data_IF_142517236663
#
_entry.id   IF_142517236663
#
_cell.length_a   1.000
_cell.length_b   1.000
_cell.length_c   1.000
_cell.angle_alpha   90.00
_cell.angle_beta   90.00
_cell.angle_gamma   90.00
#
_symmetry.space_group_name_H-M   'P 1'
#
loop_
_entity.id
_entity.type
_entity.pdbx_description
1 polymer ?
#
# COMPACT_ATOMS: atom_id res chain seq x y z
N UNK A 1 -20.86 15.01 -6.68
CA UNK A 1 -19.88 15.73 -5.23
C UNK A 1 -18.76 15.72 -6.22
N UNK A 2 -17.60 16.74 -6.20
CA UNK A 2 -16.75 16.89 -6.56
C UNK A 2 -15.33 15.55 -6.02
N UNK A 3 -14.30 15.71 -6.23
CA UNK A 3 -13.53 14.43 -5.30
C UNK A 3 -12.55 15.60 -4.24
N UNK A 4 -12.82 16.25 -4.31
CA UNK A 4 -12.43 17.70 -2.85
C UNK A 4 -13.06 17.79 -1.78
N UNK A 5 -14.48 17.58 -2.33
CA UNK A 5 -15.62 17.73 -1.15
C UNK A 5 -15.70 16.13 -0.46
N UNK A 6 -14.84 15.35 -1.26
CA UNK A 6 -14.96 13.94 -0.12
C UNK A 6 -14.46 13.69 1.16
N UNK A 7 -15.84 13.74 2.36
CA UNK A 7 -15.34 13.60 3.54
C UNK A 7 -14.88 12.05 4.04
N UNK A 8 -13.48 12.34 4.92
CA UNK A 8 -13.26 10.96 5.28
C UNK A 8 -14.10 10.23 6.18
N UNK A 9 -15.27 10.29 6.33
CA UNK A 9 -16.39 9.69 6.66
C UNK A 9 -16.87 9.27 5.53
N UNK A 10 -16.81 9.36 4.39
CA UNK A 10 -18.34 9.27 3.52
C UNK A 10 -18.03 7.55 3.27
N UNK A 11 -18.87 6.94 2.82
CA UNK A 11 -18.95 5.31 2.34
C UNK A 11 -18.97 5.23 0.70
N UNK A 12 -17.76 5.06 0.33
CA UNK A 12 -17.23 5.05 -0.85
C UNK A 12 -17.37 3.63 -1.73
N UNK A 13 -18.56 3.82 -2.58
CA UNK A 13 -19.17 2.24 -3.00
C UNK A 13 -18.65 2.62 -4.75
N UNK A 14 -17.60 1.37 -4.44
CA UNK A 14 -17.13 0.81 -6.52
C UNK A 14 -18.15 0.55 -6.64
N UNK A 15 -18.80 0.81 -8.29
CA UNK A 15 -19.79 -0.30 -8.83
C UNK A 15 -19.34 -0.46 -10.36
N UNK A 16 -17.82 -0.50 -10.32
CA UNK A 16 -16.98 -1.04 -11.52
C UNK A 16 -17.03 -2.67 -10.70
N UNK A 17 -16.30 -3.19 -12.36
CA UNK A 17 -16.41 -4.89 -12.23
C UNK A 17 -15.03 -5.08 -11.43
N UNK A 18 -15.60 -6.48 -10.59
CA UNK A 18 -14.41 -7.13 -9.88
C UNK A 18 -12.88 -6.90 -10.35
N UNK A 19 -12.57 -7.09 -11.21
CA UNK A 19 -11.38 -6.75 -11.97
C UNK A 19 -11.11 -5.21 -12.51
N UNK A 20 -12.09 -4.37 -12.57
CA UNK A 20 -11.56 -2.57 -12.22
C UNK A 20 -11.21 -2.38 -10.59
N UNK A 21 -11.93 -3.18 -9.66
CA UNK A 21 -11.53 -2.74 -8.69
C UNK A 21 -10.18 -3.07 -7.97
N UNK A 22 -10.35 -4.58 -8.25
CA UNK A 22 -8.43 -4.98 -8.11
C UNK A 22 -7.38 -4.79 -9.05
N UNK A 23 -7.31 -3.67 -9.67
CA UNK A 23 -6.53 -3.06 -10.36
C UNK A 23 -6.23 -1.73 -9.64
N UNK A 24 -7.52 -0.98 -9.15
CA UNK A 24 -7.03 -0.20 -7.95
C UNK A 24 -8.31 0.54 -8.01
N UNK A 25 -8.86 1.40 -6.59
CA UNK A 25 -9.54 1.61 -6.15
C UNK A 25 -9.62 2.91 -5.57
N UNK A 26 -10.81 3.88 -4.39
CA UNK A 26 -10.60 4.63 -4.07
C UNK A 26 -10.68 3.97 -2.67
N UNK A 27 -9.30 4.18 -1.17
CA UNK A 27 -8.84 3.81 -0.17
C UNK A 27 -9.99 3.25 0.38
N UNK A 28 -10.60 2.20 1.65
CA UNK A 28 -11.63 1.79 2.09
C UNK A 28 -12.76 2.01 1.22
N UNK A 29 -12.98 2.03 -0.35
CA UNK A 29 -14.02 1.51 -0.57
C UNK A 29 -14.50 0.12 -1.24
N UNK A 30 -16.20 0.05 -0.74
CA UNK A 30 -16.61 -1.61 -1.09
C UNK A 30 -16.82 -1.66 -2.72
N UNK A 31 -16.68 -2.49 -2.76
CA UNK A 31 -16.87 -2.96 -4.37
C UNK A 31 -18.47 -3.60 -4.47
N UNK A 32 -19.28 -3.11 -5.06
CA UNK A 32 -20.64 -3.72 -5.46
C UNK A 32 -21.06 -3.18 -6.96
N UNK A 33 -20.49 -4.49 -7.63
CA UNK A 33 -20.80 -4.19 -9.50
C UNK A 33 -21.77 -4.41 -9.17
N UNK A 34 -22.65 -3.07 -10.86
CA UNK A 34 -23.30 -3.10 -11.44
C UNK A 34 -23.03 -4.45 -12.72
N UNK A 35 -21.88 -4.95 -12.64
CA UNK A 35 -21.77 -5.76 -13.94
C UNK A 35 -20.56 -6.34 -13.32
N UNK A 36 -20.03 -8.23 -13.63
CA UNK A 36 -19.14 -8.95 -12.92
C UNK A 36 -18.08 -8.39 -14.14
N UNK A 37 -16.78 -9.10 -14.75
CA UNK A 37 -15.95 -8.59 -16.15
C UNK A 37 -16.52 -9.45 -17.07
N UNK A 38 -16.82 -10.11 -17.05
CA UNK A 38 -17.35 -10.91 -18.74
C UNK A 38 -18.81 -9.71 -19.62
N UNK A 39 -19.84 -9.68 -18.32
CA UNK A 39 -20.73 -8.83 -18.30
C UNK A 39 -20.28 -7.06 -18.73
N UNK A 40 -19.20 -6.88 -18.36
CA UNK A 40 -18.74 -5.37 -18.30
C UNK A 40 -17.79 -5.68 -19.97
N UNK A 41 -17.74 -6.62 -20.36
CA UNK A 41 -16.91 -6.46 -21.80
C UNK A 41 -17.60 -7.00 -22.85
N UNK A 42 -18.75 -7.48 -22.43
CA UNK A 42 -19.79 -7.89 -23.69
C UNK A 42 -20.75 -6.47 -23.76
N UNK A 43 -20.94 -5.42 -22.69
CA UNK A 43 -21.44 -4.26 -22.71
C UNK A 43 -20.53 -3.11 -23.06
N UNK A 44 -19.02 -3.15 -23.00
CA UNK A 44 -18.37 -2.69 -23.56
C UNK A 44 -18.22 -2.86 -24.99
N UNK A 45 -18.40 -4.11 -25.87
CA UNK A 45 -18.12 -4.39 -26.67
C UNK A 45 -19.35 -3.96 -27.80
N UNK A 46 -20.37 -4.38 -27.39
CA UNK A 46 -21.40 -3.52 -27.90
C UNK A 46 -21.70 -1.88 -27.80
N UNK A 47 -21.37 -1.25 -26.91
CA UNK A 47 -21.04 0.12 -27.13
C UNK A 47 -20.34 0.60 -27.96
N UNK A 48 -19.27 0.27 -28.24
CA UNK A 48 -18.17 0.48 -29.64
C UNK A 48 -18.73 -0.30 -30.84
N UNK A 49 -19.23 -1.52 -30.95
CA UNK A 49 -19.39 -2.02 -32.22
C UNK A 49 -20.71 -1.80 -32.88
N UNK A 50 -21.64 -1.82 -31.65
CA UNK A 50 -23.44 -1.35 -32.19
C UNK A 50 -23.46 -0.82 -32.19
N UNK A 51 -23.54 0.02 -31.04
CA UNK A 51 -24.30 1.25 -30.59
C UNK A 51 -24.58 1.66 -29.21
N UNK A 52 -24.76 2.86 -28.40
CA UNK A 52 -25.08 3.13 -27.32
C UNK A 52 -26.69 2.55 -26.73
N UNK A 53 -27.66 2.47 -27.70
CA UNK A 53 -29.43 1.83 -27.46
C UNK A 53 -29.02 0.65 -27.20
N UNK A 54 -27.91 -0.14 -27.64
CA UNK A 54 -27.89 -1.53 -27.56
C UNK A 54 -27.65 -2.30 -26.69
N UNK A 55 -26.33 -1.78 -25.89
CA UNK A 55 -25.53 -1.84 -25.21
C UNK A 55 -26.63 -1.15 -23.66
N UNK A 56 -27.32 0.10 -24.00
CA UNK A 56 -28.18 0.30 -22.69
C UNK A 56 -29.22 -0.52 -22.73
N UNK A 57 -29.88 -0.85 -24.14
CA UNK A 57 -31.12 -2.30 -23.67
C UNK A 57 -30.24 -3.73 -22.87
N UNK A 58 -29.14 -3.86 -23.41
CA UNK A 58 -28.41 -5.53 -22.62
C UNK A 58 -28.14 -4.92 -21.59
N UNK A 59 -27.44 -3.92 -20.97
CA UNK A 59 -27.27 -3.13 -19.38
C UNK A 59 -28.45 -3.53 -18.81
N UNK A 60 -29.75 -3.36 -19.29
CA UNK A 60 -30.95 -3.20 -18.44
C UNK A 60 -31.01 -4.53 -18.02
N UNK A 61 -31.17 -5.24 -19.65
CA UNK A 61 -31.56 -7.17 -18.95
C UNK A 61 -30.44 -7.68 -17.59
N UNK A 62 -29.27 -7.31 -18.07
CA UNK A 62 -28.48 -7.76 -16.74
C UNK A 62 -28.66 -7.30 -16.01
N UNK A 63 -28.53 -5.94 -14.94
CA UNK A 63 -28.63 -5.32 -14.16
C UNK A 63 -30.21 -5.83 -13.68
N UNK A 64 -31.66 -5.76 -14.16
CA UNK A 64 -32.91 -6.44 -13.63
C UNK A 64 -33.12 -7.03 -12.92
N UNK A 65 -32.26 -8.22 -12.64
CA UNK A 65 -31.99 -9.62 -12.48
C UNK A 65 -31.33 -9.40 -11.08
N UNK A 66 -29.97 -8.65 -11.26
CA UNK A 66 -29.21 -8.61 -9.92
C UNK A 66 -29.72 -6.88 -9.04
N UNK A 67 -30.48 -6.51 -9.12
CA UNK A 67 -30.87 -5.23 -8.90
C UNK A 67 -31.73 -5.40 -7.39
N UNK A 68 -31.88 -6.26 -6.66
CA UNK A 68 -32.28 -6.82 -5.45
C UNK A 68 -31.64 -6.73 -4.81
N UNK A 69 -30.70 -7.88 -4.86
CA UNK A 69 -29.38 -8.00 -4.39
C UNK A 69 -28.24 -7.05 -4.31
N UNK A 70 -28.04 -5.93 -5.29
CA UNK A 70 -27.24 -4.93 -5.19
C UNK A 70 -27.96 -3.95 -4.33
N UNK A 71 -29.47 -3.68 -3.98
CA UNK A 71 -29.81 -2.65 -3.22
C UNK A 71 -29.79 -2.83 -1.96
N UNK A 72 -29.87 -4.22 -1.29
CA UNK A 72 -29.55 -4.95 0.31
C UNK A 72 -28.21 -4.97 0.11
N UNK A 73 -27.22 -5.11 -0.64
CA UNK A 73 -25.60 -4.90 -0.29
C UNK A 73 -25.46 -3.51 -0.08
N UNK A 74 -26.23 -2.44 -0.87
CA UNK A 74 -26.10 -1.07 -0.54
C UNK A 74 -26.85 -0.58 1.11
N UNK A 75 -28.12 -1.00 1.34
CA UNK A 75 -28.47 -0.95 2.64
C UNK A 75 -27.98 -1.38 3.58
N UNK A 76 -27.27 -2.77 3.46
CA UNK A 76 -26.18 -3.05 4.40
C UNK A 76 -25.15 -2.18 5.04
N UNK A 77 -24.76 -1.21 3.95
CA UNK A 77 -24.15 -0.24 4.05
C UNK A 77 -24.40 0.87 4.57
N UNK A 78 -25.51 1.46 4.56
CA UNK A 78 -26.14 2.75 4.91
C UNK A 78 -26.07 3.00 6.13
N UNK A 79 -25.17 4.09 7.05
CA UNK A 79 -25.08 4.04 8.06
C UNK A 79 -25.56 5.36 8.33
N UNK A 80 -26.82 5.30 9.28
CA UNK A 80 -27.18 6.90 9.94
C UNK A 80 -26.49 7.71 10.24
N UNK A 81 -25.95 8.48 9.70
CA UNK A 81 -25.17 10.49 9.68
C UNK A 81 -24.39 9.82 8.92
N UNK A 82 -23.95 9.10 7.86
CA UNK A 82 -22.91 9.38 6.44
C UNK A 82 -23.41 9.10 5.62
N UNK A 83 -22.71 9.73 4.75
CA UNK A 83 -23.08 10.61 3.05
C UNK A 83 -22.43 8.94 2.33
N UNK A 84 -23.34 8.41 1.37
CA UNK A 84 -22.39 6.92 0.83
C UNK A 84 -22.18 8.35 -0.91
N UNK A 85 -21.06 7.43 -1.43
CA UNK A 85 -20.46 7.98 -2.41
C UNK A 85 -20.48 7.05 -3.63
N UNK A 86 -21.42 7.06 -4.14
CA UNK A 86 -20.77 6.38 -5.60
C UNK A 86 -20.32 6.64 -6.82
N UNK A 87 -19.39 5.70 -7.07
CA UNK A 87 -18.70 5.54 -8.76
C UNK A 87 -18.25 4.44 -9.25
N UNK A 88 -18.15 4.98 -10.94
CA UNK A 88 -17.44 4.24 -11.52
C UNK A 88 -16.96 4.61 -12.44
N UNK A 89 -15.76 3.85 -13.42
CA UNK A 89 -14.74 4.47 -14.32
C UNK A 89 -14.67 5.98 -14.28
N UNK A 90 -16.09 6.80 -15.22
CA UNK A 90 -15.71 8.20 -15.69
C UNK A 90 -17.05 9.14 -14.98
N UNK A 91 -17.88 8.44 -13.58
CA UNK A 91 -19.07 9.11 -13.58
C UNK A 91 -20.03 9.08 -14.14
N UNK A 92 -20.27 8.23 -14.82
CA UNK A 92 -21.44 7.79 -16.28
C UNK A 92 -22.55 7.37 -15.66
N UNK A 93 -23.57 6.63 -16.58
CA UNK A 93 -24.73 6.15 -16.41
C UNK A 93 -24.24 4.89 -15.76
N UNK A 94 -23.65 4.20 -15.76
CA UNK A 94 -23.42 3.16 -14.19
C UNK A 94 -23.68 3.46 -13.23
N UNK A 95 -22.99 4.48 -12.25
CA UNK A 95 -23.08 4.92 -11.15
C UNK A 95 -24.40 5.90 -10.89
N UNK A 96 -24.46 6.88 -12.31
CA UNK A 96 -25.55 7.69 -12.25
C UNK A 96 -27.20 6.81 -11.83
N UNK A 97 -27.43 5.66 -12.74
CA UNK A 97 -28.37 4.84 -12.69
C UNK A 97 -29.26 4.84 -11.30
N UNK A 98 -27.95 4.20 -10.78
CA UNK A 98 -28.26 3.67 -9.54
C UNK A 98 -28.13 4.45 -8.52
N UNK A 99 -27.44 5.62 -8.46
CA UNK A 99 -27.86 6.92 -7.46
C UNK A 99 -28.73 7.42 -7.57
N UNK A 100 -29.75 7.79 -8.98
CA UNK A 100 -31.10 8.09 -9.51
C UNK A 100 -31.91 7.42 -7.98
N UNK A 101 -31.75 5.89 -8.46
CA UNK A 101 -32.77 4.85 -7.70
C UNK A 101 -32.64 4.92 -6.55
N UNK A 102 -31.78 4.66 -5.64
CA UNK A 102 -31.43 4.94 -4.35
C UNK A 102 -31.89 6.10 -3.73
N UNK A 103 -31.82 7.38 -4.63
CA UNK A 103 -32.42 8.31 -3.86
C UNK A 103 -33.85 8.60 -3.69
N UNK A 104 -34.15 8.02 -4.84
CA UNK A 104 -35.68 7.84 -4.76
C UNK A 104 -36.85 6.71 -4.01
N UNK A 105 -35.57 5.98 -2.97
CA UNK A 105 -35.85 5.21 -1.94
C UNK A 105 -35.45 5.47 -0.96
N UNK A 106 -34.55 6.88 -1.28
CA UNK A 106 -34.63 7.18 0.28
C UNK A 106 -33.58 7.44 0.88
N UNK A 107 -32.44 6.58 0.35
CA UNK A 107 -31.09 6.66 0.93
C UNK A 107 -30.22 7.92 0.55
N UNK A 108 -29.34 8.16 1.50
CA UNK A 108 -28.31 9.64 1.15
C UNK A 108 -27.17 8.87 0.62
N UNK A 109 -27.01 9.39 -1.55
CA UNK A 109 -26.53 8.57 -1.75
C UNK A 109 -25.65 10.05 -2.85
N UNK A 110 -24.67 10.19 -3.07
CA UNK A 110 -24.26 11.35 -3.89
C UNK A 110 -23.38 10.78 -5.23
N UNK A 111 -23.37 10.97 -6.40
CA UNK A 111 -22.27 10.35 -7.14
C UNK A 111 -20.96 11.08 -7.30
N UNK A 112 -19.82 10.06 -7.47
CA UNK A 112 -18.58 11.30 -7.85
C UNK A 112 -18.50 11.54 -8.99
N UNK A 113 -18.09 12.57 -9.34
CA UNK A 113 -18.04 13.72 -10.53
C UNK A 113 -16.90 12.95 -11.53
N UNK A 114 -16.81 12.66 -12.90
CA UNK A 114 -15.74 12.40 -13.69
C UNK A 114 -15.35 10.85 -13.16
N UNK A 115 -16.37 9.98 -11.77
CA UNK A 115 -16.00 8.53 -11.34
C UNK A 115 -14.42 8.40 -10.92
N UNK A 116 -13.88 7.38 -10.64
CA UNK A 116 -12.53 6.94 -10.50
C UNK A 116 -11.37 7.42 -11.37
N UNK A 117 -11.75 7.67 -12.56
CA UNK A 117 -10.14 8.62 -13.55
C UNK A 117 -10.00 10.16 -12.77
N UNK A 118 -11.90 10.29 -12.32
CA UNK A 118 -11.07 12.25 -11.65
C UNK A 118 -10.60 11.83 -11.08
N UNK A 119 -11.22 11.10 -9.75
CA UNK A 119 -10.16 10.82 -8.32
C UNK A 119 -8.46 10.62 -8.77
N UNK A 120 -8.51 9.58 -9.72
CA UNK A 120 -6.88 9.30 -9.85
C UNK A 120 -6.52 10.64 -10.37
N UNK A 121 -6.62 11.35 -11.16
CA UNK A 121 -6.12 12.71 -11.65
C UNK A 121 -6.36 13.59 -10.96
N UNK A 122 -6.93 13.49 -9.48
CA UNK A 122 -7.06 14.48 -8.72
C UNK A 122 -6.18 14.32 -7.57
N UNK A 123 -5.39 13.08 -7.45
CA UNK A 123 -4.37 12.46 -6.47
C UNK A 123 -2.88 12.61 -6.98
N UNK A 124 -2.65 12.85 -8.92
CA UNK A 124 -1.22 12.73 -9.33
C UNK A 124 -1.17 14.21 -9.31
N UNK A 125 -1.98 14.91 -9.64
CA UNK A 125 -1.61 16.38 -9.74
C UNK A 125 -2.12 17.18 -8.30
N UNK A 126 -2.27 16.55 -7.00
CA UNK A 126 -2.23 17.22 -5.99
C UNK A 126 -0.83 16.49 -4.74
N UNK A 127 -0.52 15.37 -5.10
CA UNK A 127 0.26 14.80 -4.30
C UNK A 127 1.65 14.94 -4.15
N UNK A 128 2.48 15.78 -5.21
CA UNK A 128 3.52 16.68 -4.71
C UNK A 128 3.43 17.44 -4.26
N UNK A 129 2.52 18.20 -4.55
CA UNK A 129 1.61 19.66 -3.57
C UNK A 129 2.16 19.02 -1.98
N UNK A 130 1.52 18.05 -1.72
CA UNK A 130 1.53 17.62 0.05
C UNK A 130 2.78 17.47 0.68
N UNK A 131 3.84 17.27 -0.77
CA UNK A 131 4.94 17.19 0.24
C UNK A 131 6.37 17.92 0.23
N UNK A 132 5.99 18.80 -1.23
CA UNK A 132 6.71 20.07 -1.20
C UNK A 132 7.01 20.74 -0.31
N UNK A 133 8.03 21.16 0.42
CA UNK A 133 8.36 22.27 1.64
C UNK A 133 8.17 21.11 2.86
N UNK A 134 8.06 20.32 3.22
CA UNK A 134 8.30 19.49 4.12
C UNK A 134 9.52 18.90 4.37
N UNK A 135 10.14 19.12 5.50
CA UNK A 135 11.26 17.92 5.79
C UNK A 135 10.81 16.71 5.74
N UNK A 136 12.28 15.88 5.32
CA UNK A 136 11.62 14.40 4.99
C UNK A 136 12.61 14.22 6.06
N UNK A 137 12.66 13.34 7.45
CA UNK A 137 13.31 12.00 8.36
C UNK A 137 13.22 11.14 7.69
N UNK A 138 14.26 10.58 7.09
CA UNK A 138 14.93 9.24 6.90
C UNK A 138 15.56 8.19 7.88
N UNK A 139 14.89 7.44 8.06
CA UNK A 139 15.21 5.71 8.95
C UNK A 139 16.09 5.39 8.07
N UNK A 140 17.32 4.94 8.83
CA UNK A 140 17.99 4.29 7.66
C UNK A 140 18.39 3.08 8.81
N UNK A 141 18.64 2.07 8.04
CA UNK A 141 19.50 0.79 9.12
C UNK A 141 19.17 -0.79 8.21
N UNK A 142 20.19 -1.72 8.20
CA UNK A 142 19.70 -3.01 7.36
C UNK A 142 18.47 -3.47 7.80
N UNK A 143 18.76 -4.64 7.00
CA UNK A 143 17.38 -5.34 6.94
C UNK A 143 16.98 -6.27 8.34
N UNK A 144 15.97 -5.85 9.01
CA UNK A 144 16.13 -6.41 10.45
C UNK A 144 16.08 -5.65 11.57
N UNK A 145 16.42 -4.64 11.38
CA UNK A 145 16.86 -3.70 12.61
C UNK A 145 15.61 -2.69 13.20
N UNK A 146 14.77 -3.27 12.70
CA UNK A 146 13.20 -2.74 13.17
C UNK A 146 11.95 -1.02 13.02
N UNK A 147 12.89 -0.94 11.47
CA UNK A 147 12.13 0.52 10.82
C UNK A 147 10.65 0.29 10.69
N UNK A 148 10.16 -0.56 10.28
CA UNK A 148 8.40 -0.53 10.33
C UNK A 148 8.05 -0.65 11.77
N UNK A 149 8.62 -1.34 12.92
CA UNK A 149 8.42 -1.52 14.33
C UNK A 149 8.51 0.19 14.82
N UNK A 150 9.34 0.98 14.60
CA UNK A 150 9.56 2.03 14.95
C UNK A 150 8.86 3.25 14.09
N UNK A 151 8.43 2.85 12.89
CA UNK A 151 7.84 3.55 12.16
C UNK A 151 6.13 3.68 13.07
N UNK A 152 5.78 2.13 13.47
CA UNK A 152 4.33 2.31 13.93
C UNK A 152 4.23 2.46 15.34
N UNK A 153 5.01 2.59 15.95
CA UNK A 153 5.30 3.41 17.08
C UNK A 153 5.37 4.60 17.20
N UNK A 154 6.16 5.57 16.55
CA UNK A 154 6.19 6.97 16.04
C UNK A 154 4.55 7.56 15.58
N UNK A 155 3.81 6.77 14.64
CA UNK A 155 2.78 7.21 15.05
C UNK A 155 1.92 7.14 15.43
N UNK A 156 2.08 6.23 16.44
CA UNK A 156 1.21 5.82 17.58
C UNK A 156 1.20 7.20 18.52
N UNK A 157 2.66 7.26 18.71
CA UNK A 157 3.01 8.58 19.93
C UNK A 157 2.14 9.92 18.98
N UNK A 158 1.92 9.79 18.20
CA UNK A 158 1.54 11.13 17.22
C UNK A 158 2.46 11.53 16.19
N UNK A 159 3.49 10.85 15.92
CA UNK A 159 4.64 11.55 15.29
C UNK A 159 4.05 11.10 13.47
N UNK A 160 4.38 12.22 12.36
CA UNK A 160 3.99 11.86 11.53
C UNK A 160 4.74 11.15 10.45
N UNK A 161 4.80 9.33 10.72
CA UNK A 161 5.19 8.80 10.02
C UNK A 161 4.10 8.00 8.75
N UNK A 162 5.55 7.84 7.86
CA UNK A 162 4.74 6.97 6.75
C UNK A 162 5.48 5.89 6.01
N UNK A 163 4.86 4.74 6.60
CA UNK A 163 5.17 3.56 6.09
C UNK A 163 5.13 3.07 4.75
N UNK A 164 6.03 3.44 3.67
CA UNK A 164 6.35 3.29 2.34
C UNK A 164 6.09 1.57 1.73
N UNK A 165 6.78 0.51 2.72
CA UNK A 165 6.67 -0.66 2.36
C UNK A 165 4.79 -1.36 2.72
N UNK A 166 4.37 -0.99 3.70
CA UNK A 166 3.54 -1.03 4.03
C UNK A 166 2.56 -0.53 2.96
N UNK A 167 2.64 0.44 2.70
CA UNK A 167 1.60 1.11 1.34
C UNK A 167 1.73 0.05 0.06
N UNK A 168 2.82 0.26 -0.20
CA UNK A 168 3.19 -1.01 -1.07
C UNK A 168 2.85 -2.05 -1.17
N UNK A 169 2.49 -3.00 0.29
CA UNK A 169 2.27 -4.01 0.40
C UNK A 169 3.79 -4.87 0.04
N UNK A 170 4.66 -4.48 0.35
CA UNK A 170 6.42 -4.91 0.41
C UNK A 170 6.91 -4.90 1.17
N UNK A 171 7.84 -5.53 1.70
CA UNK A 171 9.45 -5.71 2.54
C UNK A 171 9.93 -5.65 1.72
N UNK A 172 10.84 -4.24 2.06
CA UNK A 172 12.13 -4.11 1.21
C UNK A 172 13.39 -5.10 1.26
N UNK A 173 12.84 -6.30 1.26
CA UNK A 173 14.14 -7.82 1.20
C UNK A 173 13.64 -8.62 0.47
N UNK A 174 14.52 -9.80 -0.02
CA UNK A 174 14.15 -10.77 -1.05
C UNK A 174 12.69 -11.68 -0.45
N UNK A 175 12.26 -11.56 0.86
CA UNK A 175 10.88 -11.90 1.02
C UNK A 175 9.88 -10.97 1.31
N UNK A 176 10.14 -9.99 0.57
CA UNK A 176 9.34 -8.72 0.48
C UNK A 176 7.92 -9.34 0.06
N UNK A 177 7.25 -10.43 -0.26
CA UNK A 177 5.97 -10.26 -0.90
C UNK A 177 5.56 -11.84 0.26
N UNK A 178 6.54 -12.15 0.74
CA UNK A 178 5.79 -13.77 1.70
C UNK A 178 5.01 -13.44 2.36
N UNK A 179 4.10 -13.99 2.69
CA UNK A 179 2.69 -14.20 3.57
C UNK A 179 1.85 -12.46 3.16
N UNK A 180 2.11 -11.73 2.48
CA UNK A 180 1.57 -10.60 1.80
C UNK A 180 0.19 -10.55 1.43
N UNK A 181 0.00 -11.43 0.83
CA UNK A 181 -1.00 -11.92 -0.71
C UNK A 181 -0.35 -10.75 -2.21
N UNK A 182 -1.09 -10.24 -2.32
CA UNK A 182 -0.59 -9.65 -3.80
C UNK A 182 -0.37 -8.06 -3.24
N UNK A 183 1.01 -7.82 -3.94
CA UNK A 183 1.68 -6.98 -3.64
C UNK A 183 0.59 -5.39 -4.83
N UNK A 184 0.59 -4.37 -3.91
CA UNK A 184 -0.50 -3.33 -4.52
C UNK A 184 0.24 -3.14 -5.84
N UNK A 185 -0.47 -1.75 -6.63
CA UNK A 185 -0.09 -1.56 -7.85
C UNK A 185 0.13 0.07 -7.48
N UNK A 186 0.43 0.78 -8.46
CA UNK A 186 0.71 2.40 -8.14
C UNK A 186 -0.21 3.25 -8.23
N UNK A 187 -1.23 2.58 -8.50
CA UNK A 187 -3.09 3.35 -8.14
C UNK A 187 -2.86 3.51 -6.87
N UNK A 188 -3.20 2.55 -6.16
CA UNK A 188 -3.78 1.91 -4.78
C UNK A 188 -2.23 2.65 -3.94
N UNK A 189 -1.29 2.82 -4.45
CA UNK A 189 -0.12 2.93 -3.24
C UNK A 189 0.02 4.58 -3.53
N UNK A 190 -0.45 5.34 -4.47
CA UNK A 190 -0.59 6.76 -4.69
C UNK A 190 -1.36 7.42 -3.95
N UNK A 191 -2.86 6.58 -3.85
CA UNK A 191 -4.12 6.96 -3.26
C UNK A 191 -3.75 6.24 -1.88
N UNK A 192 -3.43 5.69 -1.33
CA UNK A 192 -2.66 5.36 0.24
C UNK A 192 -1.46 6.86 0.47
N UNK A 193 -1.05 7.16 -0.22
CA UNK A 193 -0.04 7.86 0.07
C UNK A 193 -0.32 9.79 0.79
N UNK A 194 -1.32 10.14 -0.87
CA UNK A 194 -1.99 11.09 -0.69
C UNK A 194 -3.26 10.93 0.64
N UNK A 195 -3.83 10.13 0.87
CA UNK A 195 -4.98 10.07 1.60
C UNK A 195 -4.52 10.16 3.55
N UNK A 196 -2.99 9.23 3.05
CA UNK A 196 -1.95 9.73 4.79
C UNK A 196 -1.44 10.56 4.93
N UNK A 197 -1.07 11.53 3.52
CA UNK A 197 -0.44 12.97 3.46
C UNK A 197 -0.85 14.04 4.01
N UNK A 198 -2.42 13.57 3.35
CA UNK A 198 -3.49 14.62 3.31
C UNK A 198 -4.12 14.53 5.20
N UNK A 199 -3.26 13.70 6.21
CA UNK A 199 -3.58 13.49 7.34
C UNK A 199 -2.74 14.03 8.32
N UNK A 200 -1.18 14.72 7.36
CA UNK A 200 -0.44 14.70 8.41
C UNK A 200 -0.16 16.46 8.52
N UNK A 201 -0.58 17.15 9.44
CA UNK A 201 -0.58 18.36 9.86
C UNK A 201 0.77 18.38 10.54
N UNK A 202 1.77 18.32 9.32
CA UNK A 202 3.71 18.77 10.27
C UNK A 202 3.58 19.15 9.38
N UNK A 203 5.14 20.25 9.57
CA UNK A 203 5.92 20.89 8.22
C UNK A 203 6.98 19.14 7.94
N UNK A 204 6.77 18.67 8.61
CA UNK A 204 7.82 17.10 8.54
C UNK A 204 7.47 15.98 8.38
N UNK A 205 7.55 14.83 7.64
CA UNK A 205 7.54 13.15 7.20
C UNK A 205 8.21 12.75 7.86
N UNK A 206 8.19 11.52 8.39
CA UNK A 206 9.24 10.47 8.88
C UNK A 206 8.96 9.18 7.44
N UNK A 207 9.82 8.26 7.07
CA UNK A 207 9.89 7.31 6.01
C UNK A 207 11.22 6.46 6.43
N UNK A 208 10.82 5.17 6.09
CA UNK A 208 12.10 4.27 6.18
C UNK A 208 12.34 4.42 4.82
N UNK A 209 14.24 4.47 4.91
CA UNK A 209 15.38 4.20 3.78
C UNK A 209 14.31 3.16 2.53
N UNK A 210 13.79 3.74 1.74
CA UNK A 210 13.65 3.06 0.64
C UNK A 210 14.39 3.75 -0.81
N UNK A 211 14.25 2.77 -1.43
CA UNK A 211 15.08 2.97 -3.02
C UNK A 211 13.90 3.78 -3.63
N UNK A 212 13.85 4.35 -4.76
CA UNK A 212 12.83 5.01 -5.51
C UNK A 212 11.98 4.28 -6.26
N UNK A 213 12.34 2.84 -5.74
CA UNK A 213 11.23 2.17 -6.67
C UNK A 213 11.01 1.42 -5.38
N UNK A 214 9.91 0.83 -4.96
CA UNK A 214 9.75 -0.40 -3.81
C UNK A 214 8.57 -1.05 -4.30
N UNK A 215 9.20 -2.20 -3.99
CA UNK A 215 8.76 -3.42 -4.45
C UNK A 215 8.66 -3.21 -6.44
N UNK A 216 7.05 -3.13 -6.43
CA UNK A 216 6.78 -2.58 -8.07
C UNK A 216 6.22 -1.42 -8.33
N UNK A 217 6.04 -0.39 -7.15
CA UNK A 217 5.62 0.97 -7.24
C UNK A 217 7.04 2.16 -7.29
N UNK A 218 6.07 3.09 -7.87
CA UNK A 218 7.26 3.87 -8.15
C UNK A 218 6.70 5.52 -6.86
N UNK A 219 7.95 5.82 -6.11
CA UNK A 219 7.85 7.06 -5.10
C UNK A 219 7.72 8.37 -6.04
N UNK A 220 6.99 9.32 -5.38
CA UNK A 220 6.66 10.54 -6.01
C UNK A 220 8.43 11.07 -6.39
N UNK A 221 8.57 12.11 -7.27
CA UNK A 221 9.78 12.86 -7.10
C UNK A 221 9.93 13.49 -6.30
N UNK A 222 9.16 14.49 -5.59
CA UNK A 222 9.20 15.47 -4.76
C UNK A 222 9.36 14.43 -3.38
N UNK A 223 9.35 13.49 -3.02
CA UNK A 223 9.56 12.30 -1.73
C UNK A 223 10.71 11.79 -2.47
N UNK A 224 11.00 11.38 -3.21
CA UNK A 224 12.75 10.83 -3.45
C UNK A 224 13.56 11.91 -3.14
N UNK A 225 13.54 13.16 -3.77
CA UNK A 225 14.37 14.54 -3.41
C UNK A 225 14.75 15.24 -1.86
N UNK A 226 13.35 14.36 -1.51
CA UNK A 226 13.35 14.78 0.02
C UNK A 226 13.91 14.03 0.55
N UNK A 227 14.07 12.50 0.26
CA UNK A 227 14.38 11.47 1.33
C UNK A 227 16.24 11.51 0.62
N UNK A 228 16.81 12.16 -0.35
CA UNK A 228 18.06 12.83 -0.39
C UNK A 228 18.62 13.62 0.54
N UNK A 229 17.51 14.70 0.49
CA UNK A 229 18.81 16.05 1.09
C UNK A 229 17.43 16.37 2.50
N UNK A 230 17.24 15.07 3.18
CA UNK A 230 16.60 15.22 3.71
C UNK A 230 17.10 15.42 5.67
N UNK A 231 16.95 14.86 6.48
CA UNK A 231 17.71 14.41 8.14
C UNK A 231 17.77 13.01 8.05
N UNK A 232 18.55 12.11 8.33
CA UNK A 232 18.76 11.08 8.12
C UNK A 232 19.46 10.38 9.81
N UNK A 233 18.50 9.50 9.71
CA UNK A 233 18.49 9.07 10.98
C UNK A 233 19.32 7.52 11.21
N UNK A 234 20.17 7.03 11.09
CA UNK A 234 20.66 5.53 11.29
C UNK A 234 20.24 4.81 12.50
N UNK A 235 19.69 3.50 12.20
CA UNK A 235 19.20 3.05 13.36
C UNK A 235 19.79 1.24 13.40
N UNK A 236 20.68 1.18 14.32
CA UNK A 236 21.41 0.22 14.42
C UNK A 236 21.08 -1.20 15.30
N UNK A 237 21.15 -2.88 15.06
CA UNK A 237 21.63 -3.46 16.68
C UNK A 237 22.39 -4.91 16.33
N UNK A 238 22.31 -5.80 16.67
CA UNK A 238 23.42 -7.07 16.40
C UNK A 238 22.83 -7.62 16.34
N UNK A 239 23.66 -8.15 14.94
CA UNK A 239 23.21 -9.80 14.30
C UNK A 239 21.85 -10.35 14.39
N UNK A 240 22.49 -10.61 16.02
CA UNK A 240 21.46 -11.46 16.71
C UNK A 240 20.26 -11.21 17.10
N UNK A 241 20.03 -9.83 17.25
CA UNK A 241 18.66 -9.09 17.19
C UNK A 241 17.70 -8.98 16.04
N UNK A 242 18.65 -8.76 15.17
CA UNK A 242 18.13 -9.01 13.29
C UNK A 242 17.64 -9.99 13.53
N UNK A 243 18.61 -11.11 13.13
CA UNK A 243 17.84 -12.85 13.09
C UNK A 243 16.45 -13.08 14.11
N UNK A 244 16.72 -12.41 15.19
CA UNK A 244 15.50 -13.03 16.02
C UNK A 244 14.58 -12.33 15.82
N UNK A 245 14.43 -10.79 15.21
CA UNK A 245 13.16 -10.18 14.91
C UNK A 245 12.42 -11.19 13.24
N UNK A 246 13.53 -11.08 12.45
CA UNK A 246 13.45 -11.79 10.54
C UNK A 246 12.61 -13.15 11.38
N UNK A 247 13.57 -14.18 12.09
CA UNK A 247 12.77 -15.02 12.24
C UNK A 247 11.31 -14.82 12.78
N UNK A 248 10.93 -14.05 14.10
CA UNK A 248 9.67 -14.24 14.67
C UNK A 248 8.90 -13.64 13.88
N UNK A 249 8.81 -12.61 12.96
CA UNK A 249 8.13 -12.28 11.75
C UNK A 249 7.75 -13.24 10.83
N UNK A 250 8.99 -14.50 10.36
CA UNK A 250 8.28 -15.19 9.04
C UNK A 250 7.65 -16.74 10.20
N UNK A 251 8.33 -17.11 11.60
CA UNK A 251 7.28 -18.26 12.15
C UNK A 251 5.89 -18.11 12.38
N UNK A 252 5.34 -16.43 12.56
CA UNK A 252 4.01 -15.84 12.68
C UNK A 252 3.24 -16.70 11.06
N UNK A 253 4.29 -16.99 10.03
CA UNK A 253 3.74 -17.39 8.64
C UNK A 253 3.78 -18.60 8.58
N UNK A 254 3.72 -19.61 9.55
CA UNK A 254 3.97 -21.30 9.41
C UNK A 254 3.02 -21.89 8.11
N UNK A 255 2.47 -21.01 7.65
CA UNK A 255 1.66 -21.90 6.39
C UNK A 255 2.24 -22.48 4.70
N UNK A 256 1.63 -23.12 4.25
CA UNK A 256 2.53 -23.93 3.38
C UNK A 256 2.40 -23.31 2.10
N UNK A 257 1.60 -22.04 2.14
CA UNK A 257 1.74 -21.00 0.82
C UNK A 257 2.59 -20.24 1.00
N UNK A 258 3.51 -19.74 2.34
CA UNK A 258 4.25 -18.93 2.96
C UNK A 258 5.69 -19.62 2.87
N UNK A 259 5.99 -20.96 3.21
CA UNK A 259 7.37 -22.21 3.19
C UNK A 259 7.28 -22.43 1.61
N UNK A 260 6.44 -22.09 0.68
CA UNK A 260 6.83 -22.32 -0.59
C UNK A 260 7.63 -21.17 -1.62
N UNK A 261 6.54 -19.96 -1.02
CA UNK A 261 7.19 -18.54 -1.58
C UNK A 261 8.70 -18.00 -0.97
N UNK A 262 8.85 -18.54 0.09
CA UNK A 262 10.36 -18.94 0.43
C UNK A 262 11.29 -19.76 -0.25
N UNK A 263 11.20 -20.33 -0.76
CA UNK A 263 11.84 -21.82 -1.47
C UNK A 263 11.59 -20.79 -2.61
N UNK A 264 10.79 -20.45 -3.32
CA UNK A 264 10.82 -19.64 -4.86
C UNK A 264 11.99 -18.65 -4.29
N UNK A 265 11.73 -17.71 -3.42
CA UNK A 265 12.54 -16.61 -3.43
C UNK A 265 14.32 -16.82 -3.14
N UNK A 266 14.06 -18.33 -2.43
CA UNK A 266 15.99 -18.70 -2.33
C UNK A 266 16.25 -19.10 -3.95
N UNK A 267 15.11 -19.87 -4.55
CA UNK A 267 15.66 -20.74 -5.90
C UNK A 267 16.00 -19.40 -6.60
N UNK A 268 15.26 -17.89 -6.60
CA UNK A 268 15.49 -16.48 -7.32
C UNK A 268 16.97 -16.10 -7.04
N UNK A 269 17.69 -16.32 -6.00
CA UNK A 269 18.75 -15.97 -5.43
C UNK A 269 19.78 -16.74 -5.90
N UNK A 270 19.74 -18.05 -6.61
CA UNK A 270 20.88 -18.78 -7.21
C UNK A 270 21.93 -17.82 -8.10
N UNK A 271 21.67 -17.49 -8.90
CA UNK A 271 22.32 -16.23 -9.66
C UNK A 271 23.15 -15.45 -9.11
N UNK A 272 22.32 -15.08 -7.69
CA UNK A 272 23.55 -14.03 -6.97
C UNK A 272 24.50 -14.81 -6.14
N UNK A 273 23.81 -15.57 -5.21
CA UNK A 273 24.91 -16.39 -3.98
C UNK A 273 25.34 -17.87 -4.49
N UNK A 274 24.88 -18.52 -5.70
CA UNK A 274 25.31 -19.87 -6.46
C UNK A 274 24.95 -21.31 -5.99
N UNK A 275 24.57 -21.93 -6.83
CA UNK A 275 23.75 -23.09 -6.70
C UNK A 275 24.08 -23.69 -4.81
N UNK A 276 25.58 -23.70 -4.93
CA UNK A 276 25.48 -24.60 -3.61
C UNK A 276 25.07 -24.29 -2.26
N UNK A 277 25.45 -23.14 -2.41
CA UNK A 277 24.80 -22.46 -1.32
C UNK A 277 23.02 -22.21 -1.08
N UNK A 278 22.48 -21.88 -2.37
CA UNK A 278 20.74 -22.49 -2.30
C UNK A 278 20.45 -23.69 -1.98
N UNK A 279 21.02 -24.64 -2.51
CA UNK A 279 21.04 -25.99 -1.99
C UNK A 279 21.08 -25.99 -0.50
N UNK A 280 22.19 -25.64 0.04
CA UNK A 280 22.40 -25.42 1.74
C UNK A 280 21.08 -24.87 2.17
N UNK A 281 20.66 -23.66 1.71
CA UNK A 281 19.64 -22.90 2.71
C UNK A 281 17.97 -23.50 2.53
N UNK A 282 17.79 -24.34 1.19
CA UNK A 282 16.86 -25.04 1.05
C UNK A 282 16.95 -26.12 1.89
N UNK A 283 17.82 -26.76 2.26
CA UNK A 283 18.03 -28.03 2.80
C UNK A 283 17.70 -27.36 5.04
N UNK A 284 18.25 -26.35 4.90
CA UNK A 284 18.19 -25.57 6.39
C UNK A 284 16.92 -25.46 6.32
N UNK A 285 15.71 -24.96 5.22
CA UNK A 285 14.48 -24.63 5.52
C UNK A 285 13.61 -25.94 5.57
N UNK A 286 13.82 -26.86 4.68
CA UNK A 286 13.20 -28.04 5.36
C UNK A 286 13.51 -28.97 6.75
N UNK A 287 15.17 -28.58 7.73
CA UNK A 287 14.97 -29.04 8.31
C UNK A 287 14.49 -28.07 10.02
N UNK A 288 13.61 -26.96 9.76
CA UNK A 288 13.06 -25.59 10.32
C UNK A 288 14.34 -25.06 10.98
N UNK A 289 15.69 -25.05 10.22
CA UNK A 289 16.65 -24.33 11.01
C UNK A 289 16.67 -22.71 10.19
N UNK A 290 15.73 -22.46 10.84
CA UNK A 290 15.72 -20.49 10.16
C UNK A 290 16.36 -19.64 10.74
N UNK A 291 17.06 -20.11 11.91
CA UNK A 291 18.31 -18.95 12.55
C UNK A 291 18.93 -18.75 11.30
N UNK A 292 19.40 -20.29 10.54
CA UNK A 292 20.60 -20.42 9.93
C UNK A 292 20.56 -20.21 8.57
N UNK A 293 19.13 -20.22 8.48
CA UNK A 293 19.02 -19.50 6.69
C UNK A 293 18.76 -17.79 6.85
N UNK A 294 17.93 -17.36 7.65
CA UNK A 294 18.45 -15.60 8.17
C UNK A 294 19.65 -15.54 8.20
N UNK A 295 20.43 -16.13 9.14
CA UNK A 295 22.05 -15.55 9.10
C UNK A 295 23.15 -15.42 7.64
N UNK A 296 22.50 -16.67 7.29
CA UNK A 296 23.49 -16.97 6.02
C UNK A 296 22.93 -15.67 4.71
N UNK A 297 21.55 -15.44 4.83
CA UNK A 297 21.11 -14.94 4.22
C UNK A 297 21.46 -13.20 4.12
N UNK A 298 21.23 -12.73 5.69
CA UNK A 298 22.13 -11.81 6.21
C UNK A 298 23.45 -11.22 5.35
N UNK A 299 24.70 -11.77 6.28
CA UNK A 299 25.78 -11.93 5.71
C UNK A 299 26.45 -12.41 4.18
N UNK A 300 25.36 -13.02 3.35
CA UNK A 300 26.17 -13.31 1.72
C UNK A 300 25.20 -12.11 0.92
N UNK A 301 23.78 -11.91 1.35
CA UNK A 301 23.14 -11.09 0.35
C UNK A 301 22.39 -9.82 0.75
N UNK A 302 21.76 -9.62 1.98
CA UNK A 302 21.76 -8.27 2.50
C UNK A 302 23.14 -7.26 2.56
N UNK A 303 23.83 -7.97 3.92
CA UNK A 303 24.82 -6.50 4.45
C UNK A 303 25.91 -5.95 3.22
N UNK A 304 26.04 -6.70 2.18
CA UNK A 304 27.40 -6.40 1.17
C UNK A 304 26.87 -5.63 0.69
N UNK A 305 25.45 -5.29 0.47
CA UNK A 305 24.50 -4.37 -0.52
C UNK A 305 24.10 -3.27 0.25
N UNK A 306 24.09 -2.85 1.41
CA UNK A 306 23.95 -1.77 2.60
C UNK A 306 25.67 -1.45 2.21
N UNK A 307 26.60 -2.13 3.29
CA UNK A 307 28.04 -1.42 2.63
C UNK A 307 28.64 -0.68 1.59
N UNK A 308 27.94 -0.79 0.67
CA UNK A 308 27.70 0.40 -0.80
C UNK A 308 27.12 1.61 -0.61
N UNK A 309 26.18 1.47 -0.19
CA UNK A 309 24.68 2.15 0.08
C UNK A 309 25.15 3.44 1.15
N UNK A 310 25.88 2.58 2.48
CA UNK A 310 26.06 3.43 3.79
C UNK A 310 27.03 4.53 3.76
N UNK A 311 27.84 4.58 2.58
CA UNK A 311 28.71 5.91 2.67
C UNK A 311 28.38 6.89 2.11
N UNK A 312 27.13 7.34 1.71
CA UNK A 312 26.35 8.10 1.02
C UNK A 312 25.39 9.10 1.53
N UNK A 313 25.74 9.27 2.85
CA UNK A 313 24.83 10.43 3.59
C UNK A 313 25.82 10.44 5.05
N UNK A 314 25.62 11.62 5.44
CA UNK A 314 26.09 11.96 6.78
C UNK A 314 24.53 11.57 7.71
N UNK A 315 24.91 11.13 8.56
CA UNK A 315 23.90 10.68 9.88
C UNK A 315 23.47 11.88 10.52
N UNK A 316 22.71 12.58 10.70
CA UNK A 316 22.19 13.16 11.74
C UNK A 316 22.28 12.51 13.31
N UNK A 317 22.15 11.67 13.10
CA UNK A 317 21.70 10.83 14.50
C UNK A 317 21.72 9.60 14.56
N UNK A 318 22.98 8.51 14.87
CA UNK A 318 22.73 7.13 15.41
C UNK A 318 22.27 6.48 16.80
N UNK A 319 21.43 5.60 16.49
CA UNK A 319 20.80 5.17 17.59
C UNK A 319 20.54 3.42 17.33
N UNK A 320 21.04 2.57 18.61
CA UNK A 320 20.43 1.15 18.81
C UNK A 320 18.93 0.90 19.36
N UNK A 321 18.83 0.29 18.44
CA UNK A 321 17.70 -0.64 18.05
C UNK A 321 17.15 -1.19 18.92
N UNK A 322 18.14 -1.97 19.50
CA UNK A 322 18.25 -3.60 20.47
C UNK A 322 17.15 -2.91 21.68
N UNK A 323 16.80 -1.92 22.10
CA UNK A 323 15.63 -1.81 22.78
C UNK A 323 14.77 -0.47 21.97
N UNK A 324 13.78 -0.84 21.05
CA UNK A 324 13.02 -0.50 20.67
C UNK A 324 12.09 1.30 20.79
N UNK A 325 11.96 1.08 22.31
CA UNK A 325 11.12 1.61 23.36
C UNK A 325 12.34 2.49 23.08
N UNK A 326 13.39 2.64 23.61
CA UNK A 326 14.36 3.61 24.27
C UNK A 326 14.91 4.40 22.68
N UNK A 327 15.08 3.54 21.98
CA UNK A 327 14.99 4.41 20.34
C UNK A 327 14.14 5.05 19.81
N UNK A 328 13.41 4.58 19.76
CA UNK A 328 11.83 5.73 19.63
C UNK A 328 12.04 6.61 20.64
N UNK A 329 11.88 6.64 21.66
CA UNK A 329 12.13 7.69 22.80
C UNK A 329 13.35 8.88 22.24
N UNK A 330 14.40 7.89 21.76
CA UNK A 330 15.06 9.28 21.37
C UNK A 330 15.05 9.95 20.40
N UNK A 331 14.06 9.49 19.46
CA UNK A 331 14.06 9.71 17.90
C UNK A 331 13.28 11.21 18.28
N UNK A 332 11.67 10.51 19.15
CA UNK A 332 11.29 11.52 19.84
C UNK A 332 11.85 12.71 20.11
N UNK A 333 12.69 12.91 20.95
CA UNK A 333 13.36 13.98 21.54
C UNK A 333 14.10 14.76 21.02
N UNK A 334 14.74 14.19 20.08
CA UNK A 334 15.54 14.74 18.55
C UNK A 334 14.69 15.28 17.64
N UNK A 335 13.46 14.65 17.45
CA UNK A 335 12.60 15.17 16.62
C UNK A 335 12.00 16.50 16.86
N UNK A 336 11.89 16.66 18.31
CA UNK A 336 10.91 17.39 19.51
C UNK A 336 12.21 18.70 19.16
N UNK A 337 13.13 18.48 19.46
CA UNK A 337 14.70 19.97 19.62
C UNK A 337 14.63 19.92 18.47
N UNK A 338 14.09 20.07 17.12
CA UNK A 338 14.73 20.14 16.10
C UNK A 338 13.43 20.31 14.82
N UNK A 339 12.71 20.06 14.68
CA UNK A 339 11.58 20.66 14.21
C UNK A 339 9.99 20.49 14.84
#
# INVERSE_FOLDING_TARGET
MKVEDIKRDCIMIDVRSPGEYEDGTIPGAINIPIFDDEERAVIGTLYKKVGTREAKKRGIEIVSSKLSDIYSKVEQHDIKGRDMVLFCSKGGMRSGSLVQLLKALGHRVEQLEGGYKAYRRYILDNLGGLIRGKNVVVIHGNTGVGKTEILKRLEKEGFPSVDLEEMANSRGSIFGTVGLGKARGQRDFDALLYDRLRDIDADYIIVESESPRVGRVYLPNELVEGMKTGIHLLVECSEQTRITRIVNEYIKIQSSEALAEIQDSINRLEGEIGRKKTAELLGLLEEKKYREVVRILLEDHYDPKYRHSEKKYDYDLTLSSENIDDCVCRIMNYLRQNL
#
